data_IF_837139448481
#
_entry.id   IF_837139448481
#
_cell.length_a   1.000
_cell.length_b   1.000
_cell.length_c   1.000
_cell.angle_alpha   90.00
_cell.angle_beta   90.00
_cell.angle_gamma   90.00
#
_symmetry.space_group_name_H-M   'P 1'
#
loop_
_entity.id
_entity.type
_entity.pdbx_description
1 polymer ?
#
# COMPACT_ATOMS: atom_id res chain seq x y z
N UNK A 1 39.34 38.72 -66.70
CA UNK A 1 38.85 38.40 -65.25
C UNK A 1 37.74 38.37 -64.49
N UNK A 2 37.22 36.97 -64.89
CA UNK A 2 35.85 37.08 -63.69
C UNK A 2 35.89 36.92 -62.07
N UNK A 3 35.26 37.34 -61.65
CA UNK A 3 35.09 37.07 -59.88
C UNK A 3 34.74 35.69 -59.86
N UNK A 4 35.86 35.02 -58.83
CA UNK A 4 35.27 34.27 -58.34
C UNK A 4 34.42 34.42 -56.90
N UNK A 5 32.80 34.27 -57.18
CA UNK A 5 31.70 34.21 -56.33
C UNK A 5 32.26 32.84 -55.45
N UNK A 6 32.95 33.34 -54.10
CA UNK A 6 32.61 32.06 -53.29
C UNK A 6 31.45 31.73 -52.91
N UNK A 7 30.75 30.82 -52.89
CA UNK A 7 29.45 30.46 -52.39
C UNK A 7 30.40 29.72 -50.78
N UNK A 8 30.01 30.13 -50.14
CA UNK A 8 30.05 30.23 -48.54
C UNK A 8 29.14 29.67 -48.22
N UNK A 9 28.40 27.84 -48.47
CA UNK A 9 27.92 27.46 -48.50
C UNK A 9 28.20 26.60 -47.09
N UNK A 10 27.98 27.46 -45.76
CA UNK A 10 28.26 27.29 -44.64
C UNK A 10 27.57 26.07 -44.33
N UNK A 11 28.29 24.53 -43.83
CA UNK A 11 27.76 23.55 -43.92
C UNK A 11 27.16 23.69 -42.21
N UNK A 12 26.22 23.72 -42.20
CA UNK A 12 25.22 24.06 -40.39
C UNK A 12 25.31 23.04 -40.01
N UNK A 13 26.52 22.54 -39.11
CA UNK A 13 26.62 21.09 -37.94
C UNK A 13 25.83 21.24 -37.30
N UNK A 14 24.40 21.29 -37.08
CA UNK A 14 23.41 21.86 -36.29
C UNK A 14 23.23 20.28 -35.97
N UNK A 15 24.12 19.69 -35.25
CA UNK A 15 23.78 18.26 -34.74
C UNK A 15 22.53 18.82 -33.78
N UNK A 16 21.35 17.82 -33.58
CA UNK A 16 19.74 18.45 -33.06
C UNK A 16 20.01 18.72 -31.72
N UNK A 17 20.51 19.62 -31.03
CA UNK A 17 20.83 20.18 -29.75
C UNK A 17 19.80 19.60 -28.85
N UNK A 18 20.15 18.26 -27.52
CA UNK A 18 19.66 17.64 -27.05
C UNK A 18 18.84 19.04 -25.96
N UNK A 19 17.94 19.84 -26.58
CA UNK A 19 17.79 21.03 -25.72
C UNK A 19 17.05 20.57 -24.60
N UNK A 20 17.73 21.14 -23.17
CA UNK A 20 17.09 20.76 -21.90
C UNK A 20 15.61 21.30 -21.96
N UNK A 21 14.67 20.52 -21.63
CA UNK A 21 13.49 20.29 -21.49
C UNK A 21 12.88 21.54 -20.71
N UNK A 22 11.95 22.39 -21.18
CA UNK A 22 11.67 23.75 -21.22
C UNK A 22 10.90 23.46 -19.05
N UNK A 23 10.27 22.44 -19.22
CA UNK A 23 9.78 22.15 -18.19
C UNK A 23 9.84 20.46 -17.83
N UNK A 24 9.58 20.15 -16.67
CA UNK A 24 9.61 18.53 -16.45
C UNK A 24 8.37 17.71 -16.88
N UNK A 25 7.53 18.73 -16.58
CA UNK A 25 5.94 17.68 -17.60
C UNK A 25 6.73 17.53 -18.86
N UNK A 26 6.81 18.22 -19.81
CA UNK A 26 7.73 18.04 -20.96
C UNK A 26 8.19 17.07 -21.35
N UNK A 27 9.51 16.98 -20.21
CA UNK A 27 10.51 15.51 -20.25
C UNK A 27 9.47 14.66 -19.89
N UNK A 28 8.72 14.06 -18.97
CA UNK A 28 7.64 12.99 -18.69
C UNK A 28 7.32 12.65 -19.73
N UNK A 29 6.38 13.92 -20.01
CA UNK A 29 5.71 13.30 -21.82
C UNK A 29 6.31 12.62 -23.31
N UNK A 30 7.85 13.10 -22.75
CA UNK A 30 8.41 12.77 -24.43
C UNK A 30 9.40 11.61 -23.87
N UNK A 31 9.54 11.04 -22.77
CA UNK A 31 10.27 9.74 -22.22
C UNK A 31 8.98 9.06 -22.66
N UNK A 32 9.90 7.48 -23.03
CA UNK A 32 9.32 6.51 -23.40
C UNK A 32 9.81 5.45 -22.01
N UNK A 33 8.46 6.14 -20.82
CA UNK A 33 8.83 4.65 -20.22
C UNK A 33 7.80 3.73 -19.98
N UNK A 34 8.63 2.76 -19.46
CA UNK A 34 7.97 0.98 -19.60
C UNK A 34 6.71 1.40 -17.95
N UNK A 35 5.90 1.48 -18.36
CA UNK A 35 5.27 1.82 -17.61
C UNK A 35 4.70 0.24 -16.98
N UNK A 36 4.30 -1.03 -17.82
CA UNK A 36 4.19 -2.07 -17.54
C UNK A 36 5.27 -2.57 -16.50
N UNK A 37 6.64 -2.57 -16.84
CA UNK A 37 7.79 -3.17 -16.17
C UNK A 37 8.16 -2.49 -14.50
N UNK A 38 7.59 -1.03 -14.90
CA UNK A 38 7.32 -0.23 -13.75
C UNK A 38 6.37 -0.86 -12.58
N UNK A 39 4.98 -0.91 -12.92
CA UNK A 39 3.77 -0.98 -12.35
C UNK A 39 4.34 -2.91 -12.06
N UNK A 40 4.77 -3.66 -12.80
CA UNK A 40 5.25 -4.95 -12.53
C UNK A 40 5.66 -5.15 -10.84
N UNK A 41 6.90 -4.15 -11.10
CA UNK A 41 7.70 -4.35 -10.39
C UNK A 41 7.80 -3.25 -8.99
N UNK A 42 6.74 -2.31 -8.91
CA UNK A 42 6.11 -1.82 -8.02
C UNK A 42 5.01 -2.71 -6.89
N UNK A 43 4.18 -3.40 -7.75
CA UNK A 43 3.26 -4.36 -7.20
C UNK A 43 4.18 -5.61 -6.96
N UNK A 44 4.89 -6.27 -7.46
CA UNK A 44 5.56 -7.25 -6.49
C UNK A 44 6.69 -6.49 -5.07
N UNK A 45 7.35 -5.71 -5.19
CA UNK A 45 7.71 -4.60 -4.46
C UNK A 45 6.72 -4.17 -2.88
N UNK A 46 5.65 -4.26 -3.37
CA UNK A 46 4.22 -3.39 -2.68
C UNK A 46 4.15 -4.85 -1.91
N UNK A 47 3.70 -5.69 -2.42
CA UNK A 47 3.28 -7.42 -1.85
C UNK A 47 4.34 -8.13 -0.84
N UNK A 48 5.32 -7.78 -1.47
CA UNK A 48 6.84 -8.91 -0.66
C UNK A 48 7.08 -7.92 0.71
N UNK A 49 6.34 -6.39 1.00
CA UNK A 49 6.87 -5.44 1.77
C UNK A 49 5.36 -5.74 2.91
N UNK A 50 4.08 -5.77 2.03
CA UNK A 50 3.12 -6.49 3.01
C UNK A 50 3.42 -7.99 3.73
N UNK A 51 3.61 -8.86 2.80
CA UNK A 51 4.03 -10.21 3.32
C UNK A 51 5.17 -10.15 4.36
N UNK A 52 6.31 -9.29 4.44
CA UNK A 52 7.56 -9.27 5.58
C UNK A 52 6.35 -8.59 6.85
N UNK A 53 5.93 -7.44 6.43
CA UNK A 53 4.98 -7.28 7.67
C UNK A 53 4.68 -7.87 8.37
N UNK A 54 3.74 -8.91 7.64
CA UNK A 54 2.51 -9.46 8.25
C UNK A 54 3.34 -10.94 8.56
N UNK A 55 4.14 -11.13 8.13
CA UNK A 55 5.06 -12.57 9.35
C UNK A 55 5.64 -11.94 10.64
N UNK A 56 6.35 -10.85 10.18
CA UNK A 56 6.75 -9.83 11.67
C UNK A 56 5.40 -10.06 12.72
N UNK A 57 4.58 -9.75 12.05
CA UNK A 57 3.22 -9.51 13.22
C UNK A 57 2.51 -10.60 13.76
N UNK A 58 2.65 -12.01 12.72
CA UNK A 58 2.31 -12.90 13.21
C UNK A 58 3.52 -13.39 14.54
N UNK A 59 4.30 -13.54 14.04
CA UNK A 59 5.19 -13.85 14.66
C UNK A 59 5.47 -13.24 16.16
N UNK A 60 5.38 -11.83 16.22
CA UNK A 60 5.09 -11.09 17.21
C UNK A 60 3.83 -11.51 18.12
N UNK A 61 2.85 -12.02 17.67
CA UNK A 61 1.46 -11.87 17.75
C UNK A 61 1.61 -13.53 18.53
N UNK A 62 2.84 -14.70 18.00
CA UNK A 62 2.79 -16.03 18.53
C UNK A 62 3.43 -15.93 19.58
N UNK A 63 4.58 -15.21 19.38
CA UNK A 63 5.23 -15.19 21.25
C UNK A 63 4.68 -14.50 22.54
N UNK A 64 3.32 -13.15 21.77
CA UNK A 64 3.04 -12.72 23.23
C UNK A 64 1.22 -13.67 23.46
N UNK A 65 0.74 -14.59 22.76
CA UNK A 65 0.47 -15.52 22.58
C UNK A 65 1.06 -16.74 23.38
N UNK A 66 2.03 -17.18 23.20
CA UNK A 66 2.69 -18.26 24.12
C UNK A 66 3.33 -17.52 25.47
N UNK A 67 3.39 -16.72 25.95
CA UNK A 67 3.47 -16.09 27.15
C UNK A 67 2.33 -15.67 27.79
N UNK A 68 1.25 -15.07 26.85
CA UNK A 68 -0.28 -15.41 27.45
C UNK A 68 -0.45 -16.43 27.87
N UNK A 69 -0.56 -17.83 27.56
CA UNK A 69 -0.68 -19.23 27.94
C UNK A 69 0.04 -19.18 28.88
N UNK A 70 1.42 -19.44 29.13
CA UNK A 70 1.80 -19.54 30.22
C UNK A 70 1.30 -18.74 31.59
N UNK A 71 0.98 -17.93 31.37
CA UNK A 71 1.12 -17.04 32.54
C UNK A 71 -0.54 -17.42 32.84
N UNK A 72 -1.97 -17.74 32.09
CA UNK A 72 -2.73 -18.10 31.97
C UNK A 72 -2.83 -19.75 32.71
N UNK A 73 -1.84 -20.84 32.55
CA UNK A 73 -1.66 -21.41 33.25
C UNK A 73 -1.64 -21.61 34.57
N UNK A 74 -0.55 -20.77 35.00
CA UNK A 74 -0.13 -20.42 36.21
C UNK A 74 -0.69 -19.64 36.74
N UNK A 75 -1.93 -19.04 36.81
CA UNK A 75 -2.69 -18.58 37.18
C UNK A 75 -4.21 -19.48 37.15
N UNK A 76 -4.38 -20.70 36.17
CA UNK A 76 -5.10 -21.53 36.60
C UNK A 76 -5.05 -22.83 38.08
N UNK A 77 -3.59 -22.93 37.84
CA UNK A 77 -2.39 -23.40 38.62
C UNK A 77 -2.92 -22.70 40.31
N UNK A 78 -2.99 -21.42 40.48
CA UNK A 78 -2.74 -20.68 41.47
C UNK A 78 -4.55 -20.76 41.80
N UNK A 79 -5.53 -20.61 40.99
CA UNK A 79 -7.05 -20.21 41.52
C UNK A 79 -7.33 -21.90 42.07
N UNK A 80 -6.90 -23.18 41.68
CA UNK A 80 -7.19 -24.26 41.94
C UNK A 80 -6.37 -24.47 43.65
N UNK A 81 -5.59 -23.50 43.72
CA UNK A 81 -4.56 -23.96 45.04
C UNK A 81 -5.22 -22.84 46.19
N UNK A 82 -6.05 -21.91 45.88
CA UNK A 82 -6.45 -21.01 46.55
C UNK A 82 -8.29 -21.10 46.57
N UNK A 83 -8.59 -22.48 46.18
CA UNK A 83 -9.89 -22.89 45.89
C UNK A 83 -10.92 -22.68 44.92
N UNK A 84 -10.51 -21.66 44.60
CA UNK A 84 -11.36 -21.34 43.00
C UNK A 84 -11.81 -22.58 42.39
N UNK A 85 -13.23 -21.83 41.51
CA UNK A 85 -13.38 -23.16 40.55
C UNK A 85 -13.18 -22.88 39.05
N UNK A 86 -12.38 -23.48 38.37
CA UNK A 86 -12.62 -22.97 36.66
C UNK A 86 -13.71 -23.31 36.03
N UNK A 87 -14.35 -22.15 34.67
CA UNK A 87 -15.05 -22.22 33.92
C UNK A 87 -15.02 -24.02 33.21
N UNK A 88 -16.02 -24.47 33.09
CA UNK A 88 -15.85 -25.69 32.08
C UNK A 88 -15.42 -25.74 31.40
N UNK A 89 -14.96 -26.70 30.21
CA UNK A 89 -14.84 -26.65 28.95
C UNK A 89 -15.70 -25.97 27.73
N UNK A 90 -17.18 -26.13 27.87
CA UNK A 90 -18.11 -25.81 27.54
C UNK A 90 -18.68 -24.11 27.49
N UNK A 91 -18.27 -23.29 28.54
CA UNK A 91 -18.29 -22.64 29.01
C UNK A 91 -17.08 -21.53 28.24
N UNK A 92 -15.77 -21.93 28.24
CA UNK A 92 -14.38 -21.44 27.47
C UNK A 92 -14.86 -21.41 26.15
N UNK A 93 -15.08 -22.75 25.37
CA UNK A 93 -15.51 -22.74 24.06
C UNK A 93 -17.16 -21.46 23.47
N UNK A 94 -17.75 -21.24 24.41
CA UNK A 94 -18.61 -21.00 24.13
C UNK A 94 -18.29 -18.77 24.16
N UNK A 95 -17.38 -18.60 24.87
CA UNK A 95 -16.82 -17.65 25.13
C UNK A 95 -15.79 -17.10 24.01
N UNK A 96 -14.87 -18.34 23.62
CA UNK A 96 -14.02 -17.92 22.32
C UNK A 96 -15.15 -17.87 21.28
N UNK A 97 -15.95 -18.77 20.92
CA UNK A 97 -17.16 -18.79 19.96
C UNK A 97 -17.84 -16.77 19.87
N UNK A 98 -17.81 -16.32 21.42
CA UNK A 98 -18.52 -15.23 21.32
C UNK A 98 -17.64 -13.81 20.99
N UNK A 99 -16.04 -14.13 21.43
CA UNK A 99 -15.19 -13.56 20.90
C UNK A 99 -15.04 -13.45 19.64
N UNK A 100 -14.46 -14.24 18.68
CA UNK A 100 -14.73 -14.80 17.40
C UNK A 100 -15.51 -14.17 16.30
N UNK A 101 -16.80 -14.05 17.09
CA UNK A 101 -17.80 -13.38 16.22
C UNK A 101 -18.15 -12.06 16.46
N UNK A 102 -17.42 -11.08 17.42
CA UNK A 102 -17.19 -9.80 17.54
C UNK A 102 -15.79 -9.47 17.04
N UNK A 103 -14.97 -10.27 16.78
CA UNK A 103 -13.74 -9.92 16.21
C UNK A 103 -14.24 -9.58 14.77
N UNK A 104 -14.51 -10.42 14.30
CA UNK A 104 -15.12 -10.90 12.96
C UNK A 104 -16.36 -9.68 12.23
N UNK A 105 -17.20 -9.43 13.14
CA UNK A 105 -17.91 -8.79 13.09
C UNK A 105 -17.52 -7.14 12.98
N UNK A 106 -16.48 -7.03 14.11
CA UNK A 106 -15.58 -5.65 14.14
C UNK A 106 -14.71 -5.41 12.85
N UNK A 107 -14.25 -6.50 12.35
CA UNK A 107 -13.52 -6.53 10.99
C UNK A 107 -13.90 -5.98 9.72
N UNK A 108 -15.81 -6.44 9.38
CA UNK A 108 -16.10 -6.56 8.56
C UNK A 108 -16.85 -4.97 8.69
N UNK A 109 -16.93 -4.12 9.63
CA UNK A 109 -17.38 -3.02 9.51
C UNK A 109 -16.01 -2.06 9.38
N UNK A 110 -14.59 -2.40 9.95
CA UNK A 110 -13.85 -1.62 9.15
C UNK A 110 -13.75 -1.40 8.11
N UNK A 111 -13.54 -2.40 7.22
CA UNK A 111 -13.76 -3.37 5.80
C UNK A 111 -14.72 -2.05 5.17
N UNK A 112 -15.55 -2.23 5.62
CA UNK A 112 -16.90 -1.21 4.64
C UNK A 112 -16.21 0.09 5.22
N UNK A 113 -16.02 0.79 6.40
CA UNK A 113 -15.47 1.69 6.83
C UNK A 113 -14.41 2.48 5.64
N UNK A 114 -13.49 1.11 5.39
CA UNK A 114 -12.46 1.79 4.61
C UNK A 114 -12.50 1.70 2.99
N UNK A 115 -13.64 0.84 2.81
CA UNK A 115 -13.97 0.70 0.93
C UNK A 115 -15.01 2.21 1.15
N UNK A 116 -15.80 2.37 2.15
CA UNK A 116 -16.63 4.07 2.34
C UNK A 116 -15.72 4.92 1.40
N UNK A 117 -14.43 5.12 2.64
CA UNK A 117 -13.63 5.97 2.53
C UNK A 117 -12.97 6.02 1.14
N UNK A 118 -12.41 5.07 0.34
CA UNK A 118 -12.13 4.85 -1.20
C UNK A 118 -13.00 5.35 -2.16
N UNK A 119 -13.84 5.20 -2.00
CA UNK A 119 -15.54 5.60 -2.52
C UNK A 119 -15.78 6.65 -2.58
N UNK A 120 -15.26 7.33 -1.27
CA UNK A 120 -15.37 8.87 -1.47
C UNK A 120 -14.23 9.50 -1.97
N UNK A 121 -13.09 9.01 -1.71
CA UNK A 121 -11.87 9.40 -2.78
C UNK A 121 -12.18 9.78 -4.05
N UNK A 122 -12.83 8.36 -4.56
CA UNK A 122 -12.88 8.60 -5.75
C UNK A 122 -14.32 9.38 -6.44
N UNK A 123 -14.83 9.85 -5.88
CA UNK A 123 -16.08 10.60 -6.24
C UNK A 123 -15.54 12.32 -6.12
N UNK A 124 -14.76 12.21 -5.33
CA UNK A 124 -13.95 13.66 -5.07
C UNK A 124 -13.41 14.13 -6.33
N UNK A 125 -12.43 13.31 -7.14
CA UNK A 125 -11.79 13.38 -8.16
C UNK A 125 -12.56 13.82 -9.51
N UNK A 126 -13.99 13.14 -9.97
CA UNK A 126 -14.59 13.05 -10.68
C UNK A 126 -15.00 14.92 -10.72
N UNK A 127 -15.11 15.73 -10.04
CA UNK A 127 -15.87 16.78 -9.92
C UNK A 127 -14.94 18.07 -10.77
N UNK A 128 -13.53 17.40 -10.28
CA UNK A 128 -12.45 18.66 -10.37
C UNK A 128 -12.03 18.82 -12.76
N UNK A 129 -13.33 17.67 -13.10
CA UNK A 129 -12.62 17.75 -14.63
C UNK A 129 -13.92 18.35 -15.44
N UNK A 130 -15.21 18.83 -14.47
CA UNK A 130 -16.12 19.39 -15.54
C UNK A 130 -15.55 21.16 -15.58
N UNK A 131 -14.87 21.65 -14.65
CA UNK A 131 -14.28 23.33 -14.83
C UNK A 131 -14.17 23.45 -15.71
N UNK A 132 -12.83 23.12 -16.70
CA UNK A 132 -12.20 23.42 -17.72
C UNK A 132 -12.57 23.77 -19.16
N UNK A 133 -13.90 24.18 -19.09
CA UNK A 133 -14.57 23.81 -20.59
C UNK A 133 -15.02 25.58 -21.13
N UNK A 134 -14.25 26.59 -20.79
CA UNK A 134 -15.06 27.94 -21.42
C UNK A 134 -13.62 28.84 -21.59
N UNK A 135 -13.79 29.79 -22.72
CA UNK A 135 -12.75 29.83 -23.02
C UNK A 135 -11.52 29.51 -23.77
#
# INVERSE_FOLDING_TARGET
>A
MAARRALHRSFSTATSRKEYPTSFLSHLRTQKLNVFNIGVAFMTLSLSSQMVSYKQRYETAREEKQQLSERVEALETLVLDLGGVLPDAQARNRADAAASQQTTQSQALCDREDEAKALAALATDGKASKAVKLI
#
